data_IF_387267829095
#
_entry.id   IF_387267829095
#
_cell.length_a   1.000
_cell.length_b   1.000
_cell.length_c   1.000
_cell.angle_alpha   90.00
_cell.angle_beta   90.00
_cell.angle_gamma   90.00
#
_symmetry.space_group_name_H-M   'P 1'
#
loop_
_entity.id
_entity.type
_entity.pdbx_description
1 polymer ?
#
# COMPACT_ATOMS: atom_id res chain seq x y z
N UNK A 1 -6.58 29.13 -7.20
CA UNK A 1 -7.10 27.46 -7.07
C UNK A 1 -6.28 26.43 -7.01
N UNK A 2 -5.58 25.92 -8.17
CA UNK A 2 -4.94 24.36 -8.37
C UNK A 2 -3.62 24.55 -7.05
N UNK A 3 -3.37 25.76 -6.40
CA UNK A 3 -1.91 25.77 -5.46
C UNK A 3 -3.11 25.59 -3.86
N UNK A 4 -3.53 25.72 -3.61
CA UNK A 4 -4.43 25.29 -2.59
C UNK A 4 -4.49 24.05 -2.43
N UNK A 5 -4.91 23.57 -3.34
CA UNK A 5 -5.71 22.00 -3.12
C UNK A 5 -4.30 21.39 -3.20
N UNK A 6 -3.47 21.53 -4.02
CA UNK A 6 -2.14 20.76 -4.06
C UNK A 6 -1.59 21.21 -2.74
N UNK A 7 -1.06 22.39 -1.76
CA UNK A 7 -0.74 22.40 -1.03
C UNK A 7 -1.38 21.89 0.27
N UNK A 8 -2.77 21.48 0.37
CA UNK A 8 -3.47 20.79 1.17
C UNK A 8 -3.56 18.98 1.44
N UNK A 9 -3.10 18.70 -0.04
CA UNK A 9 -2.62 17.82 -0.31
C UNK A 9 -1.33 17.20 0.62
N UNK A 10 -0.15 18.31 -0.03
CA UNK A 10 1.14 18.27 0.61
C UNK A 10 1.15 18.15 2.04
N UNK A 11 0.68 19.20 2.82
CA UNK A 11 0.08 19.37 3.94
C UNK A 11 -0.41 18.17 4.63
N UNK A 12 -1.31 17.38 4.20
CA UNK A 12 -1.49 15.76 4.74
C UNK A 12 -0.55 14.54 4.69
N UNK A 13 -0.07 14.71 3.69
CA UNK A 13 1.04 13.52 3.39
C UNK A 13 1.83 13.87 4.26
N UNK A 14 2.22 15.35 4.49
CA UNK A 14 3.67 16.00 5.45
C UNK A 14 3.00 15.74 7.33
N UNK A 15 1.92 15.89 7.51
CA UNK A 15 1.02 15.37 8.81
C UNK A 15 1.12 13.75 9.27
N UNK A 16 0.94 13.09 7.88
CA UNK A 16 0.57 11.61 8.06
C UNK A 16 1.85 10.80 7.81
N UNK A 17 3.12 11.64 7.69
CA UNK A 17 4.50 10.57 7.32
C UNK A 17 5.03 9.89 8.12
N UNK A 18 4.97 9.78 9.75
CA UNK A 18 5.14 8.77 10.28
C UNK A 18 4.45 7.53 9.93
N UNK A 19 2.85 7.53 9.90
CA UNK A 19 1.44 6.19 9.80
C UNK A 19 2.28 5.88 8.98
N UNK A 20 2.50 6.96 7.47
CA UNK A 20 2.91 6.52 6.16
C UNK A 20 3.80 4.96 6.04
N UNK A 21 4.83 5.62 7.01
CA UNK A 21 6.20 5.24 6.69
C UNK A 21 6.13 4.09 7.40
N UNK A 22 5.31 3.77 8.55
CA UNK A 22 5.00 2.68 9.46
C UNK A 22 4.17 1.32 8.57
N UNK A 23 3.62 1.88 7.58
CA UNK A 23 2.85 1.01 6.88
C UNK A 23 3.44 -0.02 5.56
N UNK A 24 4.28 0.77 5.32
CA UNK A 24 5.36 0.60 4.20
C UNK A 24 6.46 -0.17 5.12
N UNK A 25 6.70 0.02 6.20
CA UNK A 25 7.39 -0.76 6.86
C UNK A 25 6.91 -2.02 7.49
N UNK A 26 5.69 -1.91 7.72
CA UNK A 26 4.73 -3.18 7.83
C UNK A 26 4.54 -4.05 6.83
N UNK A 27 4.53 -3.74 5.82
CA UNK A 27 4.17 -4.64 4.27
C UNK A 27 5.50 -5.12 4.06
N UNK A 28 6.55 -4.48 4.25
CA UNK A 28 8.33 -4.70 4.07
C UNK A 28 8.12 -5.97 5.02
N UNK A 29 7.65 -6.13 6.06
CA UNK A 29 7.91 -7.40 6.88
C UNK A 29 7.12 -8.25 6.30
N UNK A 30 5.90 -8.30 6.60
CA UNK A 30 4.98 -9.28 5.62
C UNK A 30 4.90 -10.21 4.20
N UNK A 31 5.88 -9.21 3.64
CA UNK A 31 6.50 -10.25 2.55
C UNK A 31 5.64 -10.84 1.62
N UNK A 32 4.36 -10.80 1.44
CA UNK A 32 3.26 -11.97 0.97
C UNK A 32 3.26 -12.08 -0.33
N UNK A 33 3.25 -13.00 -0.90
CA UNK A 33 3.62 -13.36 -2.17
C UNK A 33 2.17 -12.93 -3.15
N UNK A 34 2.18 -13.12 -4.50
CA UNK A 34 0.92 -13.06 -5.14
C UNK A 34 -0.59 -13.57 -4.88
N UNK A 35 -1.76 -13.09 -4.57
CA UNK A 35 -2.64 -13.49 -4.07
C UNK A 35 -3.06 -14.33 -2.71
N UNK A 36 -1.71 -13.88 -1.96
CA UNK A 36 -1.73 -14.74 -0.74
C UNK A 36 -1.42 -13.49 0.10
N UNK A 37 -1.58 -12.32 -0.16
CA UNK A 37 -1.42 -10.90 0.55
C UNK A 37 -2.68 -10.73 1.65
N UNK A 38 -3.26 -11.63 2.65
CA UNK A 38 -3.80 -11.27 3.86
C UNK A 38 -3.62 -10.64 4.59
N UNK A 39 -2.41 -9.82 4.84
CA UNK A 39 -2.18 -8.98 6.06
C UNK A 39 -2.06 -7.75 4.99
N UNK A 40 -1.37 -7.64 4.28
CA UNK A 40 -1.18 -6.40 3.39
C UNK A 40 -2.09 -5.80 3.07
N UNK A 41 -3.48 -6.41 2.53
CA UNK A 41 -4.43 -6.36 1.97
C UNK A 41 -5.30 -5.30 2.81
N UNK A 42 -5.52 -6.66 4.31
CA UNK A 42 -6.18 -6.12 5.69
C UNK A 42 -5.66 -4.68 5.62
N UNK A 43 -4.44 -4.59 6.10
CA UNK A 43 -3.86 -3.39 6.55
C UNK A 43 -4.58 -2.08 5.36
N UNK A 44 -3.60 -2.12 4.40
CA UNK A 44 -4.04 -0.45 3.57
C UNK A 44 -5.67 -0.62 3.55
N UNK A 45 -6.48 -2.08 3.45
CA UNK A 45 -8.19 -1.53 3.39
C UNK A 45 -8.73 -0.84 4.72
N UNK A 46 -8.55 -1.65 5.55
CA UNK A 46 -8.84 -1.10 7.06
C UNK A 46 -7.92 0.84 7.47
N UNK A 47 -6.84 0.83 7.09
CA UNK A 47 -6.80 2.75 6.79
C UNK A 47 -7.76 3.16 5.80
N UNK A 48 -8.40 2.27 4.56
CA UNK A 48 -8.52 3.57 3.87
C UNK A 48 -10.56 3.72 4.50
N UNK A 49 -10.93 2.64 5.38
CA UNK A 49 -11.54 2.92 5.88
C UNK A 49 -11.75 3.66 7.00
N UNK A 50 -10.84 3.78 7.92
CA UNK A 50 -11.12 4.71 8.86
C UNK A 50 -10.75 5.94 8.60
N UNK A 51 -10.12 6.23 7.25
CA UNK A 51 -10.20 7.55 6.46
C UNK A 51 -11.72 7.85 6.01
N UNK A 52 -12.50 7.26 5.98
CA UNK A 52 -14.05 7.34 5.36
C UNK A 52 -14.12 6.86 4.16
N UNK A 53 -13.38 6.19 3.14
CA UNK A 53 -13.65 5.75 1.93
C UNK A 53 -14.72 3.79 2.19
N UNK A 54 -15.32 4.05 1.16
CA UNK A 54 -16.16 2.99 0.88
C UNK A 54 -15.43 2.21 0.33
N UNK A 55 -15.00 0.68 0.72
CA UNK A 55 -14.47 -0.05 0.74
C UNK A 55 -15.04 -1.39 0.36
N UNK A 56 -14.66 -1.87 -1.11
CA UNK A 56 -15.42 -3.02 -1.41
C UNK A 56 -14.44 -4.12 -1.22
N UNK A 57 -14.06 -4.84 -1.01
CA UNK A 57 -12.83 -6.18 -0.26
C UNK A 57 -13.04 -7.30 -1.41
N UNK A 58 -12.32 -8.45 -1.91
CA UNK A 58 -12.49 -9.58 -2.45
C UNK A 58 -12.68 -9.15 -3.76
N UNK A 59 -12.77 -8.31 -4.70
CA UNK A 59 -12.70 -7.75 -5.74
C UNK A 59 -12.79 -8.51 -7.38
N UNK A 60 -13.06 -8.96 -8.02
CA UNK A 60 -12.92 -9.76 -9.19
C UNK A 60 -12.43 -11.01 -8.55
N UNK A 61 -13.07 -11.59 -7.83
CA UNK A 61 -13.05 -13.20 -7.19
C UNK A 61 -11.57 -13.41 -6.84
N UNK A 62 -10.71 -12.01 -6.26
CA UNK A 62 -9.79 -12.30 -5.44
C UNK A 62 -9.50 -11.66 -4.54
N UNK A 63 -9.86 -12.82 -3.31
CA UNK A 63 -10.09 -12.41 -1.87
C UNK A 63 -9.16 -11.00 -1.42
N UNK A 64 -7.91 -11.41 -1.86
CA UNK A 64 -6.67 -9.89 -1.39
C UNK A 64 -7.11 -8.78 -1.98
N UNK A 65 -7.70 -8.49 -3.16
CA UNK A 65 -8.23 -7.24 -3.72
C UNK A 65 -9.22 -6.18 -3.67
N UNK A 66 -9.02 -5.39 -3.01
CA UNK A 66 -10.06 -4.21 -3.18
C UNK A 66 -10.03 -2.96 -4.05
N UNK A 67 -10.94 -2.38 -3.89
CA UNK A 67 -11.83 -0.76 -3.84
C UNK A 67 -11.83 -0.20 -3.12
N UNK A 68 -11.10 1.10 -3.06
CA UNK A 68 -11.80 2.64 -2.10
C UNK A 68 -12.46 3.53 -2.93
N UNK A 69 -13.40 3.82 -2.66
CA UNK A 69 -13.86 4.99 -3.04
C UNK A 69 -14.58 6.17 -2.59
N UNK A 70 -13.76 7.15 -2.83
CA UNK A 70 -14.61 8.56 -1.83
C UNK A 70 -14.51 9.42 -3.16
N UNK A 71 -16.21 10.29 -2.82
CA UNK A 71 -16.57 11.11 -2.99
C UNK A 71 -17.61 10.62 -4.33
N UNK A 72 -18.30 11.67 -4.88
CA UNK A 72 -19.69 10.96 -6.44
C UNK A 72 -19.34 12.19 -7.61
N UNK A 73 -19.44 11.77 -8.59
CA UNK A 73 -19.68 12.56 -10.01
C UNK A 73 -18.49 11.75 -10.99
N UNK A 74 -18.34 13.17 -11.82
CA UNK A 74 -17.09 12.72 -13.45
C UNK A 74 -16.73 13.85 -13.37
N UNK A 75 -14.96 14.09 -14.07
CA UNK A 75 -14.81 12.45 -14.12
C UNK A 75 -14.00 11.39 -12.95
N UNK A 76 -13.99 10.38 -12.85
CA UNK A 76 -13.23 9.43 -12.23
C UNK A 76 -11.94 9.29 -12.40
N UNK A 77 -11.30 8.92 -11.21
CA UNK A 77 -9.72 9.56 -11.11
C UNK A 77 -9.11 8.35 -10.42
N UNK A 78 -8.50 7.05 -10.90
CA UNK A 78 -8.39 6.11 -9.95
C UNK A 78 -6.83 6.04 -9.84
N UNK A 79 -6.37 5.56 -8.42
CA UNK A 79 -4.96 5.31 -8.21
C UNK A 79 -4.98 3.91 -7.92
N UNK A 80 -3.93 3.25 -8.58
CA UNK A 80 -3.86 1.84 -8.15
C UNK A 80 -2.43 1.75 -7.56
N UNK A 81 -2.12 0.74 -6.22
CA UNK A 81 -1.53 0.52 -5.47
C UNK A 81 -1.28 -1.21 -5.49
N UNK A 82 0.23 -1.42 -5.76
CA UNK A 82 0.07 -3.07 -5.32
C UNK A 82 1.31 -3.50 -4.14
N UNK A 83 0.99 -4.36 -4.00
CA UNK A 83 1.09 -4.99 -2.25
C UNK A 83 1.94 -6.14 -2.18
N UNK A 84 2.57 -7.27 -3.21
CA UNK A 84 3.15 -8.20 -3.16
C UNK A 84 4.52 -7.92 -3.35
N UNK A 85 5.04 -9.61 -2.83
CA UNK A 85 6.13 -9.55 -2.60
C UNK A 85 6.44 -10.75 -3.83
N UNK A 86 7.93 -10.82 -4.11
CA UNK A 86 8.28 -12.18 -5.14
C UNK A 86 9.35 -13.35 -3.96
N UNK A 87 9.49 -14.04 -5.11
CA UNK A 87 9.78 -15.50 -3.90
C UNK A 87 11.45 -15.46 -3.86
N UNK A 88 11.76 -15.67 -3.00
CA UNK A 88 13.07 -15.95 -2.89
C UNK A 88 14.10 -14.95 -3.15
N UNK A 89 13.57 -14.13 -2.61
CA UNK A 89 14.17 -12.44 -2.17
C UNK A 89 13.95 -11.97 -1.21
N UNK A 90 14.14 -12.73 0.18
CA UNK A 90 14.75 -11.77 1.24
C UNK A 90 14.72 -11.17 1.45
N UNK A 91 14.72 -10.00 2.16
CA UNK A 91 15.91 -9.19 1.85
C UNK A 91 15.54 -8.10 3.34
N UNK A 92 16.93 -7.60 3.80
CA UNK A 92 17.07 -6.80 5.12
C UNK A 92 16.33 -5.49 4.73
N UNK A 93 16.58 -4.05 4.95
CA UNK A 93 16.61 -2.87 4.78
C UNK A 93 17.96 -2.40 4.60
N UNK A 94 18.69 -2.83 3.79
CA UNK A 94 20.07 -2.48 3.68
C UNK A 94 20.09 -2.61 2.00
N UNK A 95 21.82 -1.61 1.96
CA UNK A 95 22.02 -1.25 0.22
C UNK A 95 22.46 -2.67 -0.13
N UNK A 96 22.87 -4.07 0.76
CA UNK A 96 23.72 -5.09 -0.12
C UNK A 96 22.37 -6.04 0.37
N UNK A 97 22.90 -6.95 -0.77
CA UNK A 97 22.31 -8.50 -0.29
C UNK A 97 22.23 -9.29 0.89
N UNK A 98 21.19 -9.40 1.41
CA UNK A 98 20.87 -9.87 3.02
C UNK A 98 19.80 -10.12 3.68
N UNK A 99 19.88 -11.44 3.49
CA UNK A 99 18.58 -12.45 3.51
C UNK A 99 17.76 -11.66 4.89
N UNK A 100 16.42 -11.97 5.26
CA UNK A 100 16.21 -12.43 6.50
C UNK A 100 15.75 -13.57 7.04
N UNK A 101 15.68 -14.28 6.13
CA UNK A 101 15.36 -15.91 6.34
C UNK A 101 15.65 -15.84 4.93
N UNK A 102 17.15 -16.86 4.40
CA UNK A 102 17.25 -17.28 3.35
C UNK A 102 16.41 -18.13 2.34
N UNK A 103 15.51 -18.05 1.00
CA UNK A 103 14.99 -18.55 0.08
C UNK A 103 13.19 -17.39 0.37
N UNK A 104 13.15 -17.28 1.52
CA UNK A 104 11.77 -16.66 1.89
C UNK A 104 11.40 -15.63 0.79
N UNK A 105 10.23 -14.68 0.70
CA UNK A 105 9.69 -13.94 -0.28
C UNK A 105 10.47 -12.17 0.61
N UNK A 106 10.22 -11.55 -0.44
CA UNK A 106 10.52 -10.19 0.14
C UNK A 106 10.24 -9.27 -1.41
N UNK A 107 10.19 -7.87 -0.94
CA UNK A 107 9.77 -6.75 -1.84
C UNK A 107 10.85 -6.15 -2.81
N UNK A 108 11.07 -6.88 -3.49
CA UNK A 108 12.60 -6.60 -4.30
C UNK A 108 12.00 -5.28 -5.51
N UNK A 109 10.78 -5.40 -5.67
CA UNK A 109 9.96 -4.03 -6.83
C UNK A 109 9.32 -3.21 -5.91
N UNK A 110 9.36 -2.56 -4.55
CA UNK A 110 8.97 -1.68 -4.15
C UNK A 110 7.33 -1.58 -3.61
N UNK A 111 6.62 -2.87 -4.10
CA UNK A 111 5.28 -2.92 -3.41
C UNK A 111 5.13 -2.20 -2.38
N UNK A 112 6.26 -2.52 -0.84
CA UNK A 112 5.25 -2.25 0.01
C UNK A 112 5.18 -0.80 0.29
N UNK A 113 6.10 0.23 -0.74
CA UNK A 113 5.91 1.16 -0.84
C UNK A 113 5.05 2.13 -1.96
N UNK A 114 4.48 1.50 -3.53
CA UNK A 114 3.65 1.58 -4.03
C UNK A 114 2.22 0.91 -3.04
N UNK A 115 1.90 0.37 -2.53
CA UNK A 115 0.84 0.02 -1.75
C UNK A 115 0.02 1.32 -1.01
N UNK A 116 1.25 1.70 -0.46
CA UNK A 116 1.00 3.23 1.00
C UNK A 116 0.77 3.67 0.06
N UNK A 117 1.54 4.39 -0.87
CA UNK A 117 1.46 5.53 -1.66
C UNK A 117 0.29 5.49 -2.38
N UNK A 118 -0.52 4.83 -2.96
CA UNK A 118 -1.39 4.48 -3.21
C UNK A 118 -2.79 4.53 -2.34
N UNK A 119 -2.81 3.98 -1.30
CA UNK A 119 -3.24 4.46 -0.10
C UNK A 119 -3.68 5.89 0.37
N UNK A 120 -2.42 6.55 0.27
CA UNK A 120 -2.32 7.56 1.52
C UNK A 120 -1.32 8.98 0.31
N UNK A 121 -0.84 8.67 -0.53
CA UNK A 121 0.49 9.96 -1.72
C UNK A 121 -0.41 10.90 -2.29
#
# INVERSE_FOLDING_TARGET
>A
MYREAKRSAVEWVESHRERLIEVSDVIWGYAELGFVEFKSSKLLADELEAHGFDVERGVAEIPTAFVATWGKGKPVIGVMGEYDALPGISQKAVPHKEAIVEGAPGHGCGHNIHGTSGMGG
#
